data_IF_277956937673
#
_entry.id   IF_277956937673
#
_cell.length_a   1.000
_cell.length_b   1.000
_cell.length_c   1.000
_cell.angle_alpha   90.00
_cell.angle_beta   90.00
_cell.angle_gamma   90.00
#
_symmetry.space_group_name_H-M   'P 1'
#
loop_
_entity.id
_entity.type
_entity.pdbx_description
1 polymer ?
#
# COMPACT_ATOMS: atom_id res chain seq x y z
N UNK A 1 -4.57 -38.42 0.97
CA UNK A 1 -5.95 -37.41 0.54
C UNK A 1 -5.37 -36.25 -0.09
N UNK A 2 -6.49 -36.12 -1.09
CA UNK A 2 -6.62 -35.30 -1.93
C UNK A 2 -7.17 -34.06 -1.55
N UNK A 3 -5.98 -32.30 -1.08
CA UNK A 3 -6.62 -31.17 -0.68
C UNK A 3 -7.53 -30.96 -2.23
N UNK A 4 -8.72 -31.11 -2.72
CA UNK A 4 -9.06 -30.20 -3.65
C UNK A 4 -9.52 -28.76 -3.29
N UNK A 5 -9.36 -28.01 -4.21
CA UNK A 5 -8.92 -26.73 -3.98
C UNK A 5 -10.60 -25.92 -3.73
N UNK A 6 -11.08 -24.64 -2.76
CA UNK A 6 -12.40 -23.86 -2.72
C UNK A 6 -12.64 -23.73 -4.36
N UNK A 7 -11.81 -23.31 -5.13
CA UNK A 7 -12.07 -22.91 -6.31
C UNK A 7 -12.73 -24.06 -7.32
N UNK A 8 -12.09 -25.18 -7.05
CA UNK A 8 -12.43 -26.41 -7.63
C UNK A 8 -14.20 -26.68 -7.44
N UNK A 9 -14.32 -26.53 -5.92
CA UNK A 9 -16.06 -26.69 -5.00
C UNK A 9 -16.84 -25.20 -5.76
N UNK A 10 -16.27 -24.42 -5.86
CA UNK A 10 -17.37 -23.36 -6.26
C UNK A 10 -17.46 -22.38 -7.30
N UNK A 11 -16.20 -23.29 -8.31
CA UNK A 11 -16.80 -22.21 -9.61
C UNK A 11 -16.76 -21.06 -10.16
N UNK A 12 -15.57 -20.45 -8.70
CA UNK A 12 -16.05 -18.70 -8.95
C UNK A 12 -14.54 -18.11 -8.85
N UNK A 13 -13.97 -17.81 -10.02
CA UNK A 13 -12.49 -16.62 -10.19
C UNK A 13 -12.94 -15.35 -9.49
N UNK A 14 -12.27 -14.81 -8.65
CA UNK A 14 -12.47 -13.48 -8.30
C UNK A 14 -11.08 -12.78 -8.43
N UNK A 15 -11.31 -12.14 -10.22
CA UNK A 15 -10.13 -10.99 -10.81
C UNK A 15 -9.83 -9.76 -9.65
N UNK A 16 -8.24 -10.04 -9.01
CA UNK A 16 -8.41 -9.11 -8.24
C UNK A 16 -7.39 -7.20 -8.97
N UNK A 17 -8.23 -6.63 -9.22
CA UNK A 17 -7.88 -5.14 -9.73
C UNK A 17 -6.46 -5.20 -9.03
N UNK A 18 -5.28 -4.56 -10.89
CA UNK A 18 -3.72 -4.56 -9.93
C UNK A 18 -3.80 -3.04 -9.50
N UNK A 19 -2.62 -2.86 -8.56
CA UNK A 19 -3.05 -1.54 -7.91
C UNK A 19 -1.56 -1.20 -8.43
N UNK A 20 -1.85 0.16 -9.02
CA UNK A 20 -0.82 1.31 -10.46
C UNK A 20 -0.51 1.91 -9.13
N UNK A 21 0.40 2.79 -9.75
CA UNK A 21 1.58 3.27 -8.87
C UNK A 21 0.73 4.76 -8.43
N UNK A 22 -0.55 5.25 -9.21
CA UNK A 22 -1.39 6.25 -9.14
C UNK A 22 -2.23 6.35 -7.87
N UNK A 23 -2.66 4.98 -8.07
CA UNK A 23 -3.81 4.63 -6.97
C UNK A 23 -2.70 4.28 -5.63
N UNK A 24 -1.59 3.78 -5.68
CA UNK A 24 -0.96 3.48 -4.51
C UNK A 24 -0.36 4.98 -4.04
N UNK A 25 0.43 5.99 -4.73
CA UNK A 25 0.48 7.21 -4.19
C UNK A 25 -0.68 8.32 -3.74
N UNK A 26 -1.75 7.85 -4.20
CA UNK A 26 -2.96 8.39 -4.30
C UNK A 26 -3.82 8.16 -2.87
N UNK A 27 -3.60 6.56 -2.06
CA UNK A 27 -3.64 6.09 -0.64
C UNK A 27 -2.80 6.79 -0.01
N UNK A 28 -1.12 7.13 -0.15
CA UNK A 28 -0.50 7.80 0.38
C UNK A 28 -1.05 9.07 0.97
N UNK A 29 -1.22 9.74 -0.09
CA UNK A 29 -1.73 11.07 0.14
C UNK A 29 -2.66 11.60 0.92
N UNK A 30 -3.51 10.17 0.65
CA UNK A 30 -5.32 10.57 1.74
C UNK A 30 -4.33 10.14 3.02
N UNK A 31 -3.86 9.44 3.99
CA UNK A 31 -3.16 9.40 4.74
C UNK A 31 -1.80 10.33 4.95
N UNK A 32 -1.77 10.83 4.54
CA UNK A 32 -0.96 12.34 4.93
C UNK A 32 -1.78 13.39 4.94
N UNK A 33 -2.84 13.39 4.08
CA UNK A 33 -3.63 14.27 4.45
C UNK A 33 -4.45 14.33 5.85
N UNK A 34 -5.33 13.35 5.77
CA UNK A 34 -6.05 13.01 6.85
C UNK A 34 -5.25 12.86 8.23
N UNK A 35 -4.13 12.78 8.20
CA UNK A 35 -3.33 12.49 9.67
C UNK A 35 -2.47 14.31 9.55
N UNK A 36 -2.73 14.82 8.93
CA UNK A 36 -1.80 16.14 9.02
C UNK A 36 -0.66 15.74 8.86
N UNK A 37 -0.07 14.96 8.28
CA UNK A 37 1.48 14.97 8.16
C UNK A 37 2.24 16.17 6.95
N UNK A 38 3.00 16.94 7.32
CA UNK A 38 3.47 18.01 6.49
C UNK A 38 4.82 17.23 5.72
N UNK A 39 4.93 16.66 4.39
CA UNK A 39 6.46 16.23 3.87
C UNK A 39 6.50 16.71 2.39
N UNK A 40 7.42 17.08 1.40
CA UNK A 40 7.32 17.66 0.63
C UNK A 40 7.14 16.73 -0.70
N UNK A 41 6.17 17.09 -1.35
CA UNK A 41 5.73 16.38 -2.39
C UNK A 41 6.51 15.16 -3.13
N UNK A 42 7.35 15.86 -3.33
CA UNK A 42 8.18 14.85 -4.73
C UNK A 42 9.03 13.65 -3.95
N UNK A 43 9.60 14.69 -2.05
CA UNK A 43 10.38 13.57 -1.91
C UNK A 43 9.39 12.37 -0.89
N UNK A 44 8.15 12.59 -0.42
CA UNK A 44 6.98 12.03 -0.40
C UNK A 44 6.70 10.50 -1.41
N UNK A 45 6.74 11.11 -2.95
CA UNK A 45 6.56 10.22 -4.17
C UNK A 45 8.12 9.20 -4.20
N UNK A 46 8.80 9.58 -4.32
CA UNK A 46 10.30 9.24 -4.52
C UNK A 46 10.46 8.55 -3.23
N UNK A 47 10.57 8.65 -2.01
CA UNK A 47 10.31 7.77 -0.95
C UNK A 47 9.49 6.52 -1.18
N UNK A 48 7.76 6.99 -1.78
CA UNK A 48 7.21 5.69 -1.57
C UNK A 48 7.45 4.70 -2.37
N UNK A 49 8.10 5.72 -4.06
CA UNK A 49 8.21 4.40 -5.10
C UNK A 49 9.72 3.54 -4.56
N UNK A 50 10.02 4.01 -4.32
CA UNK A 50 11.43 3.45 -3.30
C UNK A 50 10.80 1.60 -2.48
N UNK A 51 10.10 2.49 -1.33
CA UNK A 51 9.74 1.40 -0.12
C UNK A 51 8.86 0.92 -0.82
N UNK A 52 7.99 0.14 -1.97
CA UNK A 52 7.53 -0.17 -2.65
C UNK A 52 7.97 -1.69 -3.23
N UNK A 53 9.38 -1.24 -4.02
CA UNK A 53 10.30 -1.66 -4.63
C UNK A 53 10.86 -3.14 -3.77
N UNK A 54 10.99 -2.55 -2.41
CA UNK A 54 11.26 -3.24 -0.99
C UNK A 54 10.78 -3.98 -0.89
N UNK A 55 9.24 -3.86 -0.78
CA UNK A 55 8.15 -4.71 -0.43
C UNK A 55 7.47 -5.72 -1.24
N UNK A 56 8.41 -6.06 -2.98
CA UNK A 56 7.33 -6.91 -3.45
C UNK A 56 5.72 -6.20 -4.32
N UNK A 57 6.30 -4.81 -4.33
CA UNK A 57 4.98 -4.17 -5.29
C UNK A 57 4.02 -3.31 -4.95
N UNK A 58 2.92 -2.87 -5.29
CA UNK A 58 1.72 -1.95 -4.81
C UNK A 58 0.61 -3.10 -4.21
N UNK A 59 0.28 -2.17 -2.93
CA UNK A 59 -1.02 -2.59 -2.28
C UNK A 59 -1.62 -1.57 -1.25
N UNK A 60 -2.66 -1.72 -0.65
CA UNK A 60 -2.98 -0.19 -0.03
C UNK A 60 -2.34 -1.14 1.51
N UNK A 61 -1.80 -2.44 1.47
CA UNK A 61 -0.90 -2.42 2.87
C UNK A 61 0.18 -1.96 2.97
N UNK A 62 1.36 -2.17 1.70
CA UNK A 62 2.60 -1.30 1.46
C UNK A 62 1.91 0.25 1.21
N UNK A 63 1.20 0.22 1.38
CA UNK A 63 1.23 1.99 1.05
C UNK A 63 1.13 2.64 3.11
N UNK A 64 0.15 1.91 3.58
CA UNK A 64 -0.13 1.55 5.15
C UNK A 64 1.20 1.46 5.76
N UNK A 65 2.04 0.52 5.50
CA UNK A 65 3.22 0.60 6.35
C UNK A 65 4.10 1.47 5.84
N UNK A 66 4.51 2.03 4.42
CA UNK A 66 5.13 3.13 4.17
C UNK A 66 4.62 4.41 5.34
N UNK A 67 3.69 4.92 5.10
CA UNK A 67 2.72 5.96 5.88
C UNK A 67 3.25 5.63 7.99
N UNK A 68 2.70 4.45 8.18
CA UNK A 68 3.09 3.98 9.84
C UNK A 68 5.05 4.41 9.77
N UNK A 69 5.40 4.24 8.96
CA UNK A 69 7.03 4.31 9.05
C UNK A 69 7.31 5.59 9.02
N UNK A 70 6.61 6.50 8.04
CA UNK A 70 7.32 8.09 7.64
C UNK A 70 6.54 8.44 9.30
N UNK A 71 5.25 8.56 8.80
CA UNK A 71 4.30 9.11 10.43
C UNK A 71 5.14 8.77 12.02
N UNK A 72 6.05 7.32 11.99
CA UNK A 72 7.02 7.18 13.07
C UNK A 72 8.53 8.12 13.37
N UNK A 73 8.92 8.03 11.99
CA UNK A 73 10.24 9.11 11.81
C UNK A 73 10.11 10.30 12.05
N UNK A 74 8.79 10.87 11.73
CA UNK A 74 8.17 12.10 11.91
C UNK A 74 7.78 12.59 13.65
N UNK A 75 7.44 10.95 14.06
CA UNK A 75 7.24 11.51 15.98
C UNK A 75 5.67 11.52 16.08
N UNK A 76 4.69 11.01 14.72
CA UNK A 76 3.65 11.13 15.01
C UNK A 76 3.21 9.54 14.97
N UNK A 77 2.07 9.87 16.10
CA UNK A 77 1.15 8.56 16.23
C UNK A 77 -0.27 8.62 15.56
N UNK A 78 -0.35 7.19 14.79
CA UNK A 78 -1.10 6.76 13.80
C UNK A 78 -2.13 5.75 14.38
#
# INVERSE_FOLDING_TARGET
EEKVSLSDRFGLWLGFHPCTQDDYLAMIDGYVGEYGLVVDPEVLRAEAIEWQATRGGRSGRVAWQFFCDLAGRMGKAV
#
